data_IF_999253098850
#
_entry.id   IF_999253098850
#
_cell.length_a   1.000
_cell.length_b   1.000
_cell.length_c   1.000
_cell.angle_alpha   90.00
_cell.angle_beta   90.00
_cell.angle_gamma   90.00
#
_symmetry.space_group_name_H-M   'P 1'
#
loop_
_entity.id
_entity.type
_entity.pdbx_description
1 polymer ?
#
# COMPACT_ATOMS: atom_id res chain seq x y z
N UNK A 1 5.24 16.13 -10.16
CA UNK A 1 5.38 15.28 -9.40
C UNK A 1 6.15 15.41 -7.90
N UNK A 2 5.35 15.22 -6.48
CA UNK A 2 6.73 15.41 -5.79
C UNK A 2 6.09 13.88 -4.36
N UNK A 3 7.07 13.98 -3.53
CA UNK A 3 6.77 12.93 -2.51
C UNK A 3 6.91 13.14 -1.11
N UNK A 4 6.49 12.70 -0.15
CA UNK A 4 6.61 12.75 1.00
C UNK A 4 6.95 11.44 1.61
N UNK A 5 8.11 10.40 1.67
CA UNK A 5 8.25 8.79 2.18
C UNK A 5 9.46 8.79 2.68
N UNK A 6 9.48 9.28 4.57
CA UNK A 6 9.90 8.50 5.17
C UNK A 6 10.17 6.92 5.35
N UNK A 7 10.90 6.52 5.73
CA UNK A 7 10.99 4.54 6.21
C UNK A 7 10.35 4.28 7.43
N UNK A 8 9.48 3.39 6.85
CA UNK A 8 8.21 2.67 8.15
C UNK A 8 7.47 3.67 8.95
N UNK A 9 7.38 4.44 7.98
CA UNK A 9 6.14 6.04 8.47
C UNK A 9 4.41 5.51 8.19
N UNK A 10 3.80 5.55 8.84
CA UNK A 10 2.57 4.79 9.38
C UNK A 10 1.25 5.90 8.83
N UNK A 11 -0.09 6.05 8.37
CA UNK A 11 -0.65 7.06 7.89
C UNK A 11 -0.91 7.92 8.85
N UNK A 12 -1.09 7.27 10.24
CA UNK A 12 -1.11 8.67 11.14
C UNK A 12 0.55 9.58 11.29
N UNK A 13 1.57 9.11 10.89
CA UNK A 13 2.62 9.67 11.11
C UNK A 13 2.49 10.92 9.50
N UNK A 14 1.75 10.41 8.84
CA UNK A 14 1.71 11.65 7.11
C UNK A 14 0.70 12.28 7.71
N UNK A 15 -0.43 12.18 8.71
CA UNK A 15 -1.58 12.66 8.64
C UNK A 15 -1.47 14.20 9.86
N UNK A 16 -0.23 13.72 10.63
CA UNK A 16 0.35 14.97 11.64
C UNK A 16 1.43 15.39 11.34
N UNK A 17 2.09 15.04 10.08
CA UNK A 17 3.35 15.65 9.20
C UNK A 17 2.93 16.91 8.74
N UNK A 18 3.29 18.07 9.16
CA UNK A 18 3.01 19.20 8.68
C UNK A 18 3.61 19.37 7.03
N UNK A 19 4.96 18.37 6.50
CA UNK A 19 5.82 18.86 5.39
C UNK A 19 4.58 17.75 4.23
N UNK A 20 4.15 16.81 4.91
CA UNK A 20 3.17 15.88 4.25
C UNK A 20 1.48 16.57 3.84
N UNK A 21 1.20 17.11 4.78
CA UNK A 21 -0.12 17.86 4.68
C UNK A 21 0.09 19.28 3.57
N UNK A 22 1.01 20.05 3.88
CA UNK A 22 1.18 20.88 3.36
C UNK A 22 1.47 20.68 2.21
N UNK A 23 2.46 19.39 1.42
CA UNK A 23 2.35 18.65 0.18
C UNK A 23 0.93 18.14 -0.44
N UNK A 24 0.30 17.27 0.37
CA UNK A 24 -1.25 17.53 -0.08
C UNK A 24 -1.80 18.98 -0.93
N UNK A 25 -1.62 20.09 -0.02
CA UNK A 25 -2.87 20.85 -0.25
C UNK A 25 -1.59 22.03 -0.97
N UNK A 26 -0.68 21.89 -1.67
CA UNK A 26 0.16 22.83 -2.46
C UNK A 26 -0.12 22.65 -3.88
N UNK A 27 -0.78 21.35 -4.30
CA UNK A 27 -1.27 21.57 -5.95
C UNK A 27 -2.60 20.69 -6.33
N UNK A 28 -2.78 21.34 -7.17
CA UNK A 28 -4.17 20.45 -7.79
C UNK A 28 -3.58 18.68 -8.13
N UNK A 29 -3.52 18.28 -7.60
CA UNK A 29 -3.30 16.83 -8.43
C UNK A 29 -3.80 16.34 -9.01
N UNK A 30 -3.38 15.34 -9.39
CA UNK A 30 -4.69 13.98 -10.50
C UNK A 30 -4.88 13.09 -9.41
N UNK A 31 -3.68 12.34 -8.97
CA UNK A 31 -3.67 11.37 -7.75
C UNK A 31 -2.95 11.87 -6.49
N UNK A 32 -3.17 11.33 -5.54
CA UNK A 32 -2.27 11.09 -4.10
C UNK A 32 -2.12 9.56 -4.07
N UNK A 33 -0.97 8.87 -3.65
CA UNK A 33 -0.67 8.12 -3.39
C UNK A 33 -0.29 7.89 -2.34
N UNK A 34 -1.07 6.89 -1.57
CA UNK A 34 -1.02 6.54 0.56
C UNK A 34 -0.44 5.17 0.16
N UNK A 35 0.32 5.11 1.29
CA UNK A 35 0.68 3.75 1.59
C UNK A 35 0.83 4.02 2.88
N UNK A 36 0.22 2.45 3.59
CA UNK A 36 1.19 2.59 5.19
C UNK A 36 2.07 1.64 5.59
N UNK A 37 2.48 1.69 6.49
CA UNK A 37 4.06 0.92 7.43
C UNK A 37 3.61 -0.73 6.70
N UNK A 38 4.29 -1.51 6.39
CA UNK A 38 4.17 -2.36 5.36
C UNK A 38 3.59 -3.87 6.23
N UNK A 39 3.30 -3.94 7.29
CA UNK A 39 3.02 -4.82 8.28
C UNK A 39 1.99 -4.51 9.05
N UNK A 40 1.57 -3.14 9.21
CA UNK A 40 0.39 -3.00 10.39
C UNK A 40 -0.68 -3.17 9.59
N UNK A 41 -1.03 -3.07 8.36
CA UNK A 41 -2.34 -3.36 7.71
C UNK A 41 -3.00 -5.16 8.04
N UNK A 42 -1.66 -6.15 8.66
CA UNK A 42 -1.83 -7.15 8.03
C UNK A 42 -2.25 -7.53 9.90
N UNK A 43 -2.02 -6.72 10.94
CA UNK A 43 -2.41 -7.10 11.93
C UNK A 43 -3.92 -7.18 12.53
N UNK A 44 -4.48 -7.04 13.95
CA UNK A 44 -5.30 -7.89 14.17
C UNK A 44 -6.63 -6.61 14.06
N UNK A 45 -7.74 -6.76 13.59
CA UNK A 45 -8.59 -6.04 13.39
C UNK A 45 -8.90 -4.61 14.48
N UNK A 46 -9.09 -4.91 15.27
CA UNK A 46 -8.91 -4.26 16.35
C UNK A 46 -8.02 -2.97 16.32
N UNK A 47 -6.27 -3.20 16.41
CA UNK A 47 -5.47 -2.92 15.98
C UNK A 47 -5.78 -1.86 15.03
N UNK A 48 -5.83 -2.43 13.53
CA UNK A 48 -5.86 -2.09 12.01
C UNK A 48 -7.34 -0.73 12.44
N UNK A 49 -8.41 -0.74 13.09
CA UNK A 49 -9.18 0.16 13.03
C UNK A 49 -9.17 1.06 14.36
N UNK A 50 -8.45 0.89 14.66
CA UNK A 50 -7.63 2.40 15.48
C UNK A 50 -6.43 3.31 15.12
N UNK A 51 -5.46 1.98 14.41
CA UNK A 51 -4.24 2.90 14.29
C UNK A 51 -3.94 3.54 12.37
N UNK A 52 -4.81 2.40 11.56
CA UNK A 52 -4.94 2.62 10.44
C UNK A 52 -6.61 3.39 9.63
N UNK A 53 -7.41 2.60 9.69
CA UNK A 53 -8.79 3.54 9.33
C UNK A 53 -9.17 4.73 9.27
N UNK A 54 -8.74 5.44 10.53
CA UNK A 54 -9.39 6.91 11.36
C UNK A 54 -8.16 7.63 10.17
N UNK A 55 -6.68 6.72 10.05
CA UNK A 55 -5.47 8.18 9.23
C UNK A 55 -5.79 8.06 7.56
N UNK A 56 -6.34 7.03 7.16
CA UNK A 56 -7.06 6.85 5.88
C UNK A 56 -7.61 7.57 5.67
N UNK A 57 -9.04 7.38 6.31
CA UNK A 57 -10.14 8.74 6.38
C UNK A 57 -9.61 10.10 6.64
N UNK A 58 -8.93 11.00 7.49
CA UNK A 58 -8.38 11.65 7.64
C UNK A 58 -7.71 12.43 6.26
N UNK A 59 -6.52 11.51 5.39
CA UNK A 59 -6.12 11.35 4.41
C UNK A 59 -6.50 12.03 3.59
N UNK A 60 -8.07 11.11 2.89
CA UNK A 60 -8.52 11.01 2.13
C UNK A 60 -9.44 12.00 1.57
N UNK A 61 -9.95 12.92 3.21
CA UNK A 61 -11.12 14.15 3.63
C UNK A 61 -9.96 15.04 3.05
N UNK A 62 -8.62 14.84 3.34
CA UNK A 62 -7.81 16.39 3.22
C UNK A 62 -7.49 16.21 1.92
N UNK A 63 -7.32 15.24 1.05
CA UNK A 63 -7.14 15.16 -0.65
C UNK A 63 -7.99 16.00 -1.27
N UNK A 64 -9.10 15.37 -0.81
CA UNK A 64 -10.12 16.07 -1.36
C UNK A 64 -10.68 17.49 -0.89
N UNK A 65 -10.22 17.72 0.04
CA UNK A 65 -10.61 19.21 0.59
C UNK A 65 -10.07 20.39 -0.32
N UNK A 66 -8.69 19.75 -0.69
CA UNK A 66 -7.92 20.17 -1.34
C UNK A 66 -8.17 20.63 -2.80
N UNK A 67 -8.77 19.97 -3.70
CA UNK A 67 -9.20 19.87 -4.82
C UNK A 67 -9.80 18.33 -5.19
N UNK A 68 -11.56 18.49 -5.12
CA UNK A 68 -12.69 17.45 -5.10
C UNK A 68 -12.38 16.63 -6.27
N UNK A 69 -11.71 16.97 -7.33
CA UNK A 69 -10.98 16.23 -8.70
C UNK A 69 -9.76 15.23 -8.59
N UNK A 70 -8.82 15.34 -7.15
CA UNK A 70 -7.74 14.38 -6.33
C UNK A 70 -8.40 13.57 -6.81
N UNK A 71 -7.64 12.03 -7.20
CA UNK A 71 -8.05 10.32 -6.63
C UNK A 71 -7.19 10.22 -5.65
N UNK A 72 -7.67 10.32 -4.57
CA UNK A 72 -6.62 9.00 -3.43
C UNK A 72 -6.60 7.67 -3.86
N UNK A 73 -5.30 7.29 -3.87
CA UNK A 73 -5.10 5.85 -4.17
C UNK A 73 -4.24 5.42 -2.85
N UNK A 74 -4.39 3.78 -2.42
CA UNK A 74 -3.96 3.03 -1.88
C UNK A 74 -2.68 2.26 -2.57
N UNK A 75 -1.73 2.34 -2.03
CA UNK A 75 -0.68 1.42 -2.88
C UNK A 75 -1.06 -0.47 -1.94
N UNK A 76 -1.74 -0.49 -2.24
CA UNK A 76 -1.65 -1.89 -1.47
C UNK A 76 -0.08 -2.55 -1.49
N UNK A 77 0.28 -2.50 -0.74
CA UNK A 77 1.73 -3.93 -0.21
C UNK A 77 1.59 -5.35 -0.75
N UNK A 78 2.80 -6.04 -0.24
CA UNK A 78 2.40 -7.41 -0.31
C UNK A 78 3.07 -8.27 1.21
N UNK A 79 2.61 -9.31 1.27
CA UNK A 79 3.05 -10.08 2.28
C UNK A 79 4.95 -10.31 2.22
N UNK A 80 5.85 -10.31 3.29
CA UNK A 80 7.07 -11.18 3.76
C UNK A 80 6.90 -12.24 3.00
N UNK A 81 8.05 -12.53 2.48
CA UNK A 81 8.63 -13.68 1.94
C UNK A 81 7.90 -14.86 2.87
N UNK A 82 8.39 -14.88 3.87
CA UNK A 82 8.43 -16.47 5.01
C UNK A 82 6.87 -15.35 5.52
N UNK A 83 6.83 -14.76 5.51
CA UNK A 83 5.60 -13.90 6.50
C UNK A 83 5.75 -13.12 7.70
N UNK A 84 5.30 -12.44 8.28
CA UNK A 84 5.86 -11.88 9.76
C UNK A 84 6.57 -12.47 10.92
N UNK A 85 7.70 -12.88 10.73
CA UNK A 85 8.14 -13.89 12.18
C UNK A 85 8.52 -13.04 13.48
N UNK A 86 8.43 -11.74 12.96
CA UNK A 86 8.49 -11.07 15.08
C UNK A 86 7.25 -11.16 15.43
N UNK A 87 6.05 -11.17 14.59
CA UNK A 87 4.85 -10.81 15.40
C UNK A 87 4.32 -12.64 14.89
N UNK A 88 4.57 -13.81 14.54
CA UNK A 88 4.08 -14.75 14.25
C UNK A 88 3.59 -15.30 15.64
N UNK A 89 4.14 -15.23 17.20
CA UNK A 89 3.81 -15.53 18.10
C UNK A 89 2.35 -15.01 18.41
N UNK A 90 1.94 -14.34 18.21
CA UNK A 90 0.65 -13.30 18.50
C UNK A 90 -0.48 -13.58 17.25
N UNK A 91 -0.09 -13.62 16.40
CA UNK A 91 -0.86 -13.71 15.20
C UNK A 91 -0.52 -14.37 14.38
N UNK A 92 -0.94 -15.70 14.41
CA UNK A 92 -0.72 -16.76 14.28
C UNK A 92 -1.10 -16.88 12.15
N UNK A 93 -1.82 -15.99 11.70
CA UNK A 93 -1.96 -15.42 10.44
C UNK A 93 -1.07 -14.66 9.86
N UNK A 94 0.14 -14.25 10.26
CA UNK A 94 1.26 -13.72 9.93
C UNK A 94 2.49 -15.03 10.14
N UNK A 95 2.26 -15.58 10.29
CA UNK A 95 3.31 -17.13 10.29
C UNK A 95 3.65 -17.62 9.10
N UNK A 96 3.19 -17.19 7.76
CA UNK A 96 3.19 -17.84 6.04
C UNK A 96 2.98 -16.49 5.35
N UNK A 97 3.50 -16.37 4.19
CA UNK A 97 2.93 -15.53 3.21
C UNK A 97 1.54 -14.92 2.71
N UNK A 98 1.09 -16.45 3.04
CA UNK A 98 -0.26 -16.64 1.95
C UNK A 98 -1.24 -15.80 3.58
N UNK A 99 -1.00 -16.11 4.85
CA UNK A 99 -2.15 -15.11 5.71
C UNK A 99 -1.42 -13.90 5.58
N UNK A 100 -0.37 -13.34 5.72
CA UNK A 100 0.07 -11.83 5.98
C UNK A 100 -0.42 -11.23 4.37
N UNK A 101 -0.32 -11.81 3.58
CA UNK A 101 -0.79 -10.93 2.24
C UNK A 101 -2.11 -11.02 2.29
N UNK A 102 -3.18 -12.15 2.72
CA UNK A 102 -4.76 -12.43 2.67
C UNK A 102 -5.38 -10.78 3.53
N UNK A 103 -4.18 -10.75 4.69
CA UNK A 103 -4.81 -9.85 5.66
C UNK A 103 -4.64 -8.55 5.11
N UNK A 104 -3.41 -8.48 4.30
CA UNK A 104 -3.35 -7.01 3.58
C UNK A 104 -3.72 -6.77 2.19
N UNK A 105 -4.33 -7.92 1.89
CA UNK A 105 -5.31 -7.41 0.57
C UNK A 105 -6.32 -7.41 0.91
N UNK A 106 -7.19 -7.68 1.82
CA UNK A 106 -8.54 -7.33 2.43
C UNK A 106 -8.07 -6.10 3.03
N UNK A 107 -7.59 -5.71 4.10
CA UNK A 107 -7.40 -4.07 4.75
C UNK A 107 -7.29 -2.92 3.63
N UNK A 108 -6.61 -2.94 2.59
CA UNK A 108 -6.35 -2.47 1.67
C UNK A 108 -7.35 -2.37 0.48
N UNK A 109 -8.35 -2.67 0.50
CA UNK A 109 -9.76 -3.34 -0.17
C UNK A 109 -10.90 -2.36 0.49
N UNK A 110 -10.83 -2.45 1.87
CA UNK A 110 -11.34 -2.04 2.66
C UNK A 110 -11.37 -0.21 2.79
N UNK A 111 -9.74 -0.40 3.15
CA UNK A 111 -9.77 1.17 3.00
C UNK A 111 -10.47 1.98 1.74
N UNK A 112 -10.12 0.98 0.69
CA UNK A 112 -10.50 1.59 -0.87
C UNK A 112 -12.30 1.81 -0.45
N UNK A 113 -12.61 0.95 -0.38
CA UNK A 113 -14.47 1.19 -0.17
C UNK A 113 -14.69 2.03 1.11
N UNK A 114 -14.17 2.27 1.99
CA UNK A 114 -14.66 3.01 3.11
C UNK A 114 -14.18 4.42 2.91
N UNK A 115 -13.47 4.56 2.11
CA UNK A 115 -13.33 6.14 1.44
C UNK A 115 -13.01 6.65 -0.39
N UNK A 116 -14.11 5.41 -0.65
CA UNK A 116 -14.18 5.81 -1.85
C UNK A 116 -12.71 6.30 -2.84
N UNK A 117 -11.78 5.72 -2.55
CA UNK A 117 -10.37 5.70 -3.26
C UNK A 117 -10.17 4.57 -4.16
N UNK A 118 -9.52 4.88 -4.37
CA UNK A 118 -8.84 3.53 -5.57
C UNK A 118 -7.70 2.59 -5.00
N UNK A 119 -7.34 1.86 -5.68
CA UNK A 119 -6.43 0.76 -4.83
C UNK A 119 -5.43 0.15 -5.92
N UNK A 120 -3.88 0.49 -5.59
CA UNK A 120 -2.69 0.19 -6.33
C UNK A 120 -2.69 -0.96 -6.25
N UNK A 121 -3.21 -2.04 -6.91
CA UNK A 121 -3.07 -4.14 -6.17
C UNK A 121 -1.60 -4.37 -6.08
N UNK A 122 -0.85 -3.87 -5.95
CA UNK A 122 0.58 -4.45 -6.57
C UNK A 122 0.44 -5.91 -5.65
N UNK A 123 -0.10 -5.76 -4.14
CA UNK A 123 -0.02 -6.67 -3.21
C UNK A 123 -0.52 -8.10 -3.99
N UNK A 124 -1.52 -8.17 -4.67
CA UNK A 124 -2.39 -8.81 -5.85
C UNK A 124 -1.52 -9.37 -6.92
N UNK A 125 -1.01 -8.58 -8.08
CA UNK A 125 0.02 -8.99 -8.54
C UNK A 125 1.05 -9.83 -8.56
N UNK A 126 1.46 -8.96 -6.89
CA UNK A 126 2.86 -10.14 -6.37
C UNK A 126 2.58 -11.13 -6.02
N UNK A 127 1.41 -11.55 -5.50
CA UNK A 127 0.83 -13.13 -5.30
C UNK A 127 0.94 -13.75 -6.34
N UNK A 128 -0.17 -13.39 -7.76
CA UNK A 128 0.00 -13.88 -8.71
C UNK A 128 1.52 -14.30 -9.40
N UNK A 129 2.52 -13.33 -9.10
CA UNK A 129 3.71 -13.92 -9.68
C UNK A 129 4.24 -14.98 -8.89
N UNK A 130 4.15 -14.86 -7.51
CA UNK A 130 4.33 -15.81 -6.57
C UNK A 130 4.09 -17.04 -7.01
N UNK A 131 2.76 -17.17 -7.05
CA UNK A 131 2.41 -18.78 -7.50
C UNK A 131 2.20 -18.81 -8.73
N UNK A 132 2.98 -18.53 -9.95
CA UNK A 132 2.61 -19.16 -11.26
C UNK A 132 3.85 -18.67 -11.90
N UNK A 133 4.56 -17.80 -11.84
CA UNK A 133 5.92 -17.21 -12.04
C UNK A 133 7.46 -17.64 -10.69
N UNK A 134 7.39 -18.94 -10.08
CA UNK A 134 8.33 -18.35 -8.84
C UNK A 134 9.81 -18.16 -9.16
N UNK A 135 10.13 -18.38 -10.71
CA UNK A 135 11.56 -17.86 -10.57
C UNK A 135 11.64 -16.91 -10.80
N UNK A 136 10.57 -16.04 -10.80
CA UNK A 136 10.60 -13.80 -10.65
C UNK A 136 10.93 -14.03 -9.23
N UNK A 137 12.09 -13.37 -8.62
CA UNK A 137 12.47 -13.07 -7.56
C UNK A 137 12.29 -11.65 -7.65
N UNK A 138 11.23 -11.61 -6.36
CA UNK A 138 10.46 -10.21 -6.32
C UNK A 138 11.01 -9.25 -4.99
N UNK A 139 11.56 -10.21 -4.20
CA UNK A 139 12.85 -9.48 -2.95
C UNK A 139 13.89 -9.69 -2.89
N UNK A 140 14.73 -8.52 -2.05
CA UNK A 140 15.84 -8.45 -1.81
C UNK A 140 16.00 -9.43 -0.96
N UNK A 141 16.99 -9.88 -0.57
CA UNK A 141 17.62 -10.78 0.52
C UNK A 141 17.58 -10.77 2.10
N UNK A 142 16.20 -9.75 2.10
CA UNK A 142 15.53 -9.69 3.28
C UNK A 142 14.78 -10.23 3.65
N UNK A 143 13.77 -10.44 2.21
CA UNK A 143 12.59 -11.44 2.13
C UNK A 143 11.20 -10.17 2.26
N UNK A 144 11.72 -8.88 2.66
CA UNK A 144 10.55 -7.75 2.58
C UNK A 144 10.35 -6.47 1.85
N UNK A 145 11.92 -6.01 1.30
CA UNK A 145 11.79 -5.07 0.17
C UNK A 145 11.72 -5.62 -1.21
N UNK A 146 11.58 -4.88 -1.82
CA UNK A 146 11.45 -5.44 -3.30
C UNK A 146 12.62 -5.23 -4.09
N UNK A 147 13.09 -6.35 -5.14
CA UNK A 147 14.04 -6.51 -5.67
C UNK A 147 13.99 -5.60 -6.83
N UNK A 148 14.77 -5.60 -7.92
CA UNK A 148 14.47 -4.23 -9.12
C UNK A 148 13.21 -5.09 -9.87
N UNK A 149 13.27 -6.64 -9.48
CA UNK A 149 12.05 -7.13 -10.39
C UNK A 149 10.69 -6.74 -9.92
N UNK A 150 10.70 -6.72 -8.49
CA UNK A 150 9.62 -6.50 -7.29
C UNK A 150 8.98 -5.25 -8.06
N UNK A 151 10.09 -3.92 -7.87
CA UNK A 151 10.03 -2.68 -8.25
C UNK A 151 9.33 -2.31 -9.41
N UNK A 152 9.74 -3.16 -10.41
CA UNK A 152 9.43 -3.28 -12.09
C UNK A 152 7.68 -3.67 -12.28
N UNK A 153 7.12 -4.76 -11.24
CA UNK A 153 6.18 -5.25 -11.14
C UNK A 153 5.28 -4.24 -10.32
N UNK A 154 5.70 -3.32 -9.14
CA UNK A 154 4.68 -1.74 -8.93
C UNK A 154 4.77 -1.27 -9.83
N UNK A 155 5.88 -0.36 -10.37
CA UNK A 155 5.36 0.42 -11.21
C UNK A 155 4.80 0.32 -12.79
N UNK A 156 4.39 -1.40 -12.97
CA UNK A 156 3.67 -1.43 -14.15
C UNK A 156 2.35 -1.57 -13.58
N UNK A 157 2.13 -1.97 -12.47
CA UNK A 157 0.85 -2.00 -11.50
C UNK A 157 0.13 -0.37 -11.69
N UNK A 158 1.09 -0.09 -11.12
CA UNK A 158 0.37 1.70 -11.08
C UNK A 158 0.59 2.10 -12.38
N UNK A 159 1.06 2.15 -13.47
CA UNK A 159 0.93 2.29 -14.65
C UNK A 159 -0.43 1.88 -15.16
N UNK A 160 -0.88 0.60 -15.10
CA UNK A 160 -1.69 0.25 -15.36
C UNK A 160 -3.02 0.81 -14.69
N UNK A 161 -3.17 0.76 -13.56
CA UNK A 161 -4.04 1.34 -12.70
C UNK A 161 -4.54 2.91 -12.87
N UNK A 162 -3.19 3.65 -12.94
CA UNK A 162 -3.70 5.25 -13.08
C UNK A 162 -4.03 5.70 -14.68
N UNK A 163 -3.29 5.25 -15.74
CA UNK A 163 -3.40 5.03 -17.01
C UNK A 163 -4.06 4.43 -17.85
N UNK A 164 -4.96 2.83 -17.25
CA UNK A 164 -6.17 2.03 -17.74
C UNK A 164 -5.28 1.65 -19.16
N UNK A 165 -4.37 1.22 -19.23
CA UNK A 165 -3.52 1.09 -20.34
C UNK A 165 -2.55 -0.07 -20.27
N UNK A 166 -2.58 -0.98 -21.09
CA UNK A 166 -1.71 -1.78 -21.46
C UNK A 166 -0.15 -1.99 -20.83
N UNK A 167 0.66 -2.76 -20.21
CA UNK A 167 2.30 -2.48 -19.71
C UNK A 167 2.68 -2.80 -20.66
N UNK A 168 2.54 -3.75 -21.40
CA UNK A 168 3.63 -4.65 -22.54
C UNK A 168 3.22 -3.41 -23.83
N UNK A 169 2.98 -2.17 -24.16
CA UNK A 169 2.82 -1.59 -25.14
C UNK A 169 4.05 -0.29 -24.81
N UNK A 170 4.69 -0.49 -22.96
CA UNK A 170 5.63 0.98 -22.97
C UNK A 170 7.13 0.15 -22.80
#
# INVERSE_FOLDING_TARGET
KDKHTPGGSRLSDHASNATAMNKINSNDWDHVVLQEQSQLPSFGIGQVSNEVFPFAKILCDSIRSNNACTRPMFYMTWGRENGDQSNCANLSWLCTYEGMDSMLNLRYRMMGEDNEAYVSPVGAVWHYIRDNHPDIDLYTGDGSHPSIRGSYVAAITFYTTIFKKDPTLI
#
